data_IF_471234842475
#
_entry.id   IF_471234842475
#
_cell.length_a   1.000
_cell.length_b   1.000
_cell.length_c   1.000
_cell.angle_alpha   90.00
_cell.angle_beta   90.00
_cell.angle_gamma   90.00
#
_symmetry.space_group_name_H-M   'P 1'
#
loop_
_entity.id
_entity.type
_entity.pdbx_description
1 polymer ?
#
# COMPACT_ATOMS: atom_id res chain seq x y z
N UNK A 1 -24.67 -1.00 -29.04
CA UNK A 1 -24.61 -0.51 -28.44
C UNK A 1 -24.58 -1.29 -26.87
N UNK A 2 -23.17 -1.26 -26.63
CA UNK A 2 -22.45 -2.19 -25.94
C UNK A 2 -21.10 -1.29 -25.37
N UNK A 3 -20.93 -1.23 -24.40
CA UNK A 3 -19.89 -0.01 -24.04
C UNK A 3 -18.83 -1.35 -23.26
N UNK A 4 -17.87 -1.35 -24.09
CA UNK A 4 -16.56 -2.23 -23.55
C UNK A 4 -16.33 -1.55 -21.82
N UNK A 5 -16.76 -2.53 -20.94
CA UNK A 5 -16.28 -2.18 -19.49
C UNK A 5 -14.70 -2.97 -19.70
N UNK A 6 -14.01 -1.80 -20.50
CA UNK A 6 -11.94 -2.06 -19.98
C UNK A 6 -12.18 -1.71 -18.35
N UNK A 7 -12.61 -3.16 -17.72
CA UNK A 7 -12.29 -2.71 -16.00
C UNK A 7 -10.81 -3.26 -16.15
N UNK A 8 -10.34 -2.45 -15.49
CA UNK A 8 -8.61 -2.35 -15.42
C UNK A 8 -8.43 -3.15 -14.44
N UNK A 9 -7.94 -4.52 -14.59
CA UNK A 9 -8.01 -5.55 -13.29
C UNK A 9 -6.65 -4.51 -12.55
N UNK A 10 -6.68 -4.32 -11.92
CA UNK A 10 -5.97 -3.70 -10.37
C UNK A 10 -4.71 -4.45 -10.23
N UNK A 11 -3.50 -3.83 -10.26
CA UNK A 11 -2.27 -4.24 -10.28
C UNK A 11 -2.04 -6.19 -9.56
N UNK A 12 -2.57 -5.68 -8.02
CA UNK A 12 -2.35 -6.74 -7.14
C UNK A 12 -2.86 -8.03 -7.61
N UNK A 13 -3.99 -7.53 -8.51
CA UNK A 13 -4.72 -9.23 -9.12
C UNK A 13 -3.69 -9.97 -10.05
N UNK A 14 -2.75 -8.62 -10.98
CA UNK A 14 -1.91 -9.82 -11.99
C UNK A 14 -1.00 -10.36 -11.27
N UNK A 15 -0.46 -9.70 -9.64
CA UNK A 15 0.34 -10.34 -9.09
C UNK A 15 0.66 -11.74 -9.00
N UNK A 16 -0.63 -12.34 -8.21
CA UNK A 16 -1.35 -13.71 -8.00
C UNK A 16 -1.24 -14.69 -8.98
N UNK A 17 -1.29 -13.95 -10.17
CA UNK A 17 -1.55 -15.17 -11.46
C UNK A 17 -0.37 -15.34 -12.03
N UNK A 18 0.58 -14.02 -12.25
CA UNK A 18 1.84 -14.52 -12.66
C UNK A 18 2.41 -15.36 -11.51
N UNK A 19 2.43 -15.11 -10.57
CA UNK A 19 3.15 -16.25 -9.41
C UNK A 19 2.58 -17.49 -9.61
N UNK A 20 1.45 -18.15 -9.26
CA UNK A 20 0.95 -19.35 -9.55
C UNK A 20 1.54 -19.33 -11.33
N UNK A 21 1.22 -19.30 -12.06
CA UNK A 21 1.78 -19.50 -13.73
C UNK A 21 3.40 -19.85 -13.97
N UNK A 22 4.15 -18.67 -12.62
CA UNK A 22 5.46 -18.49 -13.14
C UNK A 22 6.52 -18.88 -11.97
N UNK A 23 6.14 -19.11 -11.13
CA UNK A 23 6.99 -19.39 -9.74
C UNK A 23 7.80 -17.84 -9.25
N UNK A 24 7.32 -16.92 -10.13
CA UNK A 24 8.02 -15.86 -10.00
C UNK A 24 7.56 -15.01 -8.84
N UNK A 25 8.23 -14.33 -7.79
CA UNK A 25 7.84 -13.64 -6.80
C UNK A 25 7.83 -11.61 -7.03
N UNK A 26 6.90 -11.06 -7.01
CA UNK A 26 7.76 -9.80 -7.25
C UNK A 26 8.95 -9.70 -6.12
N UNK A 27 10.04 -8.63 -6.62
CA UNK A 27 11.04 -7.97 -6.12
C UNK A 27 10.32 -7.15 -4.80
N UNK A 28 10.52 -6.81 -3.65
CA UNK A 28 10.60 -5.50 -2.90
C UNK A 28 10.70 -4.39 -3.22
N UNK A 29 11.65 -4.14 -4.28
CA UNK A 29 11.87 -2.84 -4.94
C UNK A 29 11.55 -2.74 -6.56
N UNK A 30 10.62 -1.90 -6.77
CA UNK A 30 10.47 -1.87 -7.85
C UNK A 30 9.95 -0.53 -8.38
N UNK A 31 10.83 0.00 -9.61
CA UNK A 31 10.57 1.21 -10.04
C UNK A 31 9.51 1.10 -11.58
N UNK A 32 8.89 1.85 -11.41
CA UNK A 32 7.51 1.80 -12.66
C UNK A 32 7.33 3.27 -13.37
N UNK A 33 7.53 3.18 -14.50
CA UNK A 33 7.08 4.31 -15.18
C UNK A 33 5.73 4.71 -16.13
N UNK A 34 4.98 5.70 -15.72
CA UNK A 34 4.05 5.80 -16.41
C UNK A 34 4.07 6.79 -17.63
N UNK A 35 3.93 6.05 -18.96
CA UNK A 35 4.02 7.03 -20.10
C UNK A 35 2.66 7.66 -20.17
N UNK A 36 2.82 9.05 -20.43
CA UNK A 36 1.67 9.57 -20.92
C UNK A 36 2.11 10.25 -22.31
N UNK A 37 1.40 9.97 -23.32
CA UNK A 37 1.24 10.59 -24.53
C UNK A 37 0.32 11.54 -24.48
N UNK A 38 0.58 13.19 -24.76
CA UNK A 38 -0.02 13.97 -24.59
C UNK A 38 -1.08 13.92 -26.17
N UNK A 39 -2.00 13.83 -25.42
CA UNK A 39 -3.36 13.89 -26.88
C UNK A 39 -3.74 15.22 -27.24
N UNK A 40 -2.63 15.81 -27.53
CA UNK A 40 -3.09 17.49 -28.28
C UNK A 40 -3.36 17.20 -29.44
N UNK A 41 -4.03 17.19 -30.07
CA UNK A 41 -5.09 16.80 -31.20
C UNK A 41 -4.28 18.59 -32.27
N UNK A 42 -3.92 19.70 -32.24
CA UNK A 42 -3.41 20.69 -32.37
C UNK A 42 -1.60 20.53 -32.21
N UNK A 43 -0.93 19.80 -31.38
CA UNK A 43 0.34 19.72 -31.60
C UNK A 43 -0.13 18.21 -32.45
N UNK A 44 -0.07 18.13 -33.38
CA UNK A 44 0.11 16.70 -34.24
C UNK A 44 1.96 16.76 -34.21
N UNK A 45 2.25 15.27 -33.59
CA UNK A 45 3.39 15.09 -34.40
C UNK A 45 3.85 15.41 -35.64
N UNK A 46 4.73 16.25 -36.36
CA UNK A 46 4.47 16.42 -37.52
C UNK A 46 4.47 15.08 -38.66
N UNK A 47 3.45 14.58 -39.36
CA UNK A 47 3.85 13.06 -39.92
C UNK A 47 5.36 12.93 -40.08
N UNK A 48 6.05 14.36 -40.91
CA UNK A 48 7.52 13.96 -41.14
C UNK A 48 8.51 14.26 -40.02
N UNK A 49 7.91 14.27 -38.83
CA UNK A 49 9.27 14.06 -37.26
C UNK A 49 9.27 12.23 -37.57
N UNK A 50 7.97 11.52 -37.92
CA UNK A 50 8.15 10.02 -37.74
C UNK A 50 8.73 9.16 -38.85
N UNK A 51 8.54 10.28 -40.20
CA UNK A 51 9.42 9.57 -40.81
C UNK A 51 9.23 11.40 -42.26
N UNK A 52 11.10 11.42 -42.00
CA UNK A 52 10.81 12.79 -42.92
C UNK A 52 11.99 12.00 -43.72
N UNK A 53 11.49 11.51 -44.84
CA UNK A 53 11.29 11.02 -46.46
C UNK A 53 12.42 9.72 -46.38
N UNK A 54 12.81 9.15 -45.27
CA UNK A 54 13.42 8.63 -44.66
C UNK A 54 13.20 7.46 -43.52
N UNK A 55 14.40 6.48 -43.46
CA UNK A 55 14.03 5.49 -42.63
C UNK A 55 14.17 5.48 -41.17
N UNK A 56 13.76 6.78 -40.52
CA UNK A 56 14.02 7.53 -39.43
C UNK A 56 13.13 8.08 -38.52
N UNK A 57 12.82 7.10 -37.21
CA UNK A 57 11.46 8.17 -36.65
C UNK A 57 12.57 8.50 -35.26
N UNK A 58 11.87 9.87 -34.97
CA UNK A 58 12.50 10.64 -34.06
C UNK A 58 11.20 10.63 -33.05
N UNK A 59 12.04 10.58 -31.69
CA UNK A 59 11.03 10.50 -30.32
C UNK A 59 11.82 11.32 -29.16
N UNK A 60 11.25 12.31 -28.65
CA UNK A 60 11.53 12.64 -27.49
C UNK A 60 10.78 12.31 -26.02
N UNK A 61 11.67 11.65 -25.19
CA UNK A 61 11.62 11.49 -23.52
C UNK A 61 11.58 12.30 -22.95
N UNK A 62 10.53 12.63 -22.17
CA UNK A 62 11.16 13.92 -21.17
C UNK A 62 10.26 13.66 -19.69
N UNK A 63 10.81 13.49 -18.44
CA UNK A 63 9.69 13.37 -17.21
C UNK A 63 9.40 15.10 -16.86
N UNK A 64 8.51 14.83 -16.66
CA UNK A 64 7.07 16.04 -16.23
C UNK A 64 7.85 16.30 -15.06
N UNK A 65 7.56 17.17 -14.35
CA UNK A 65 7.92 18.47 -13.01
C UNK A 65 7.15 17.53 -12.35
N UNK A 66 7.64 16.50 -10.87
CA UNK A 66 7.28 16.12 -9.92
C UNK A 66 6.68 14.52 -9.97
N UNK A 67 7.13 14.18 -11.22
CA UNK A 67 5.85 12.75 -10.75
C UNK A 67 6.80 11.50 -10.58
N UNK A 68 6.95 11.84 -9.35
CA UNK A 68 7.66 10.42 -8.56
C UNK A 68 7.23 10.35 -7.07
N UNK A 69 5.91 9.25 -7.83
CA UNK A 69 5.24 8.66 -6.42
C UNK A 69 5.62 7.45 -5.65
N UNK A 70 6.52 7.89 -4.72
CA UNK A 70 7.23 6.77 -3.86
C UNK A 70 6.11 5.94 -2.95
N UNK A 71 6.03 4.67 -3.28
CA UNK A 71 4.90 3.58 -2.46
C UNK A 71 5.74 2.35 -1.93
N UNK A 72 5.52 2.74 -0.52
CA UNK A 72 5.71 1.99 0.16
C UNK A 72 5.12 1.30 1.31
N UNK A 73 5.03 -0.86 1.65
CA UNK A 73 4.32 -0.76 2.28
C UNK A 73 5.27 -1.20 3.77
N UNK A 74 3.81 -1.01 4.99
CA UNK A 74 4.76 -1.18 5.64
C UNK A 74 3.56 -2.35 6.76
N UNK A 75 4.34 -2.77 7.87
CA UNK A 75 3.66 -4.13 8.30
C UNK A 75 2.46 -3.21 9.32
N UNK A 76 1.52 -3.10 9.15
CA UNK A 76 0.83 -2.66 9.88
C UNK A 76 0.84 -3.28 11.59
N UNK A 77 0.97 -4.24 11.80
CA UNK A 77 0.82 -4.59 13.16
C UNK A 77 2.50 -5.57 13.49
N UNK A 78 3.24 -5.86 14.56
CA UNK A 78 4.26 -5.55 15.14
C UNK A 78 3.84 -6.93 16.14
N UNK A 79 5.17 -7.36 16.53
CA UNK A 79 4.98 -8.87 17.65
C UNK A 79 4.83 -7.32 18.75
N UNK A 80 5.81 -6.65 18.89
CA UNK A 80 5.70 -5.11 19.93
C UNK A 80 3.94 -4.34 20.26
N UNK A 81 3.67 -4.30 18.84
CA UNK A 81 2.03 -3.89 19.37
C UNK A 81 0.93 -5.58 20.02
N UNK A 82 1.50 -6.44 19.49
CA UNK A 82 0.78 -7.31 20.03
C UNK A 82 0.97 -7.53 21.32
N UNK A 83 2.29 -7.40 22.00
CA UNK A 83 2.51 -7.77 23.25
C UNK A 83 1.47 -6.55 24.53
N UNK A 84 1.40 -5.56 23.62
CA UNK A 84 0.76 -4.12 24.14
C UNK A 84 -0.32 -4.24 23.88
N UNK A 85 -1.35 -4.73 23.26
CA UNK A 85 -2.37 -5.10 23.47
C UNK A 85 -2.69 -6.17 24.74
N UNK A 86 -2.01 -7.15 24.39
CA UNK A 86 -2.46 -8.38 25.33
C UNK A 86 -2.14 -8.03 26.56
N UNK A 87 -0.68 -7.18 26.89
CA UNK A 87 -0.23 -6.84 27.93
C UNK A 87 -1.19 -5.30 28.47
N UNK A 88 -2.25 -4.58 28.15
CA UNK A 88 -2.73 -3.53 28.37
C UNK A 88 -4.33 -4.64 28.89
N UNK A 89 -4.64 -5.39 28.77
CA UNK A 89 -5.75 -6.15 28.49
C UNK A 89 -5.36 -6.85 30.00
N UNK A 90 -4.39 -7.46 30.02
CA UNK A 90 -3.49 -8.31 31.71
C UNK A 90 -3.86 -7.43 32.33
N UNK A 91 -2.85 -6.52 32.21
CA UNK A 91 -2.75 -5.23 33.11
C UNK A 91 -4.18 -4.57 33.54
N UNK A 92 -5.16 -4.52 33.09
CA UNK A 92 -6.31 -3.97 33.52
C UNK A 92 -7.22 -4.78 34.17
N UNK A 93 -7.22 -6.64 33.62
CA UNK A 93 -7.94 -7.37 34.52
C UNK A 93 -7.23 -7.99 35.98
N UNK A 94 -6.04 -7.75 35.62
CA UNK A 94 -4.75 -7.93 36.73
C UNK A 94 -4.74 -6.54 38.00
N UNK A 95 -4.84 -5.13 37.59
CA UNK A 95 -5.45 -3.91 38.00
C UNK A 95 -6.94 -4.13 38.97
N UNK A 96 -7.78 -4.64 38.14
CA UNK A 96 -9.15 -4.43 38.81
C UNK A 96 -9.08 -5.64 39.83
N UNK A 97 -8.07 -6.51 39.87
CA UNK A 97 -7.82 -7.62 40.81
C UNK A 97 -7.24 -7.55 41.94
N UNK A 98 -6.52 -6.83 41.59
CA UNK A 98 -6.02 -5.96 43.20
C UNK A 98 -6.45 -4.79 44.16
N UNK A 99 -7.79 -4.28 42.72
CA UNK A 99 -8.00 -3.27 43.33
C UNK A 99 -9.34 -3.87 44.71
N UNK A 100 -9.96 -5.15 43.96
CA UNK A 100 -10.84 -5.64 44.77
C UNK A 100 -10.62 -6.43 45.89
N UNK A 101 -9.28 -6.95 45.83
CA UNK A 101 -8.64 -7.59 46.72
C UNK A 101 -7.95 -6.54 47.77
N UNK A 102 -7.65 -5.69 47.94
CA UNK A 102 -7.69 -3.94 48.84
C UNK A 102 -9.14 -3.77 49.19
N UNK A 103 -9.90 -3.78 48.34
CA UNK A 103 -11.11 -3.72 49.44
C UNK A 103 -11.81 -4.43 50.27
N UNK A 104 -12.13 -5.68 49.87
CA UNK A 104 -12.16 -6.58 50.88
C UNK A 104 -11.29 -7.09 52.25
N UNK A 105 -10.08 -6.80 51.87
CA UNK A 105 -9.11 -6.69 52.92
C UNK A 105 -9.55 -5.10 54.11
N UNK A 106 -9.95 -4.25 53.55
CA UNK A 106 -10.24 -2.81 54.42
C UNK A 106 -11.57 -2.83 54.50
N UNK A 107 -12.66 -3.83 54.31
CA UNK A 107 -13.84 -4.27 54.78
C UNK A 107 -13.43 -5.14 56.07
N UNK A 108 -12.41 -6.11 56.09
CA UNK A 108 -12.31 -7.32 57.07
C UNK A 108 -11.70 -6.10 58.36
N UNK A 109 -10.55 -5.31 58.09
CA UNK A 109 -10.58 -4.83 58.78
C UNK A 109 -11.28 -3.55 59.67
N UNK A 110 -12.04 -2.93 58.67
CA UNK A 110 -12.70 -2.11 59.95
C UNK A 110 -13.72 -2.96 60.06
N UNK A 111 -14.19 -4.34 60.04
CA UNK A 111 -14.93 -5.21 61.33
C UNK A 111 -13.86 -5.96 62.29
N UNK A 112 -13.29 -5.59 62.52
CA UNK A 112 -12.33 -6.48 63.28
C UNK A 112 -11.81 -5.68 64.37
N UNK A 113 -11.88 -4.29 63.83
CA UNK A 113 -11.22 -2.95 64.49
C UNK A 113 -12.49 -2.21 65.88
#
# INVERSE_FOLDING_TARGET
>A
MAREAEESLRFWELDKIIENQTQCYRPCELSQYRLEVPYNSKLSIPRNWIYPNGTRAAFELYFGDTNVALMKEYPTYDGFAFVADVGGILGLFLGFSIFSTLDLFMELLMQLA
#
